data_IF_844744009801
#
_entry.id   IF_844744009801
#
_cell.length_a   1.000
_cell.length_b   1.000
_cell.length_c   1.000
_cell.angle_alpha   90.00
_cell.angle_beta   90.00
_cell.angle_gamma   90.00
#
_symmetry.space_group_name_H-M   'P 1'
#
loop_
_entity.id
_entity.type
_entity.pdbx_description
1 polymer ?
#
# COMPACT_ATOMS: atom_id res chain seq x y z
N UNK A 1 -4.12 -13.56 -22.12
CA UNK A 1 -3.44 -12.90 -21.47
C UNK A 1 -3.51 -11.72 -20.12
N UNK A 2 -3.73 -12.27 -19.31
CA UNK A 2 -4.25 -12.14 -17.67
C UNK A 2 -6.06 -11.82 -17.81
N UNK A 3 -6.47 -12.76 -17.51
CA UNK A 3 -8.40 -12.23 -17.09
C UNK A 3 -7.97 -12.47 -15.35
N UNK A 4 -8.46 -11.36 -14.29
CA UNK A 4 -8.66 -11.23 -13.21
C UNK A 4 -10.07 -10.88 -13.24
N UNK A 5 -11.06 -11.72 -13.38
CA UNK A 5 -12.51 -11.85 -13.00
C UNK A 5 -12.73 -12.67 -12.30
N UNK A 6 -13.00 -11.80 -10.55
CA UNK A 6 -13.75 -13.11 -9.54
C UNK A 6 -14.84 -11.74 -8.64
N UNK A 7 -16.38 -11.61 -9.34
CA UNK A 7 -17.28 -12.06 -8.99
C UNK A 7 -17.67 -12.01 -7.25
N UNK A 8 -18.65 -11.71 -7.01
CA UNK A 8 -19.10 -11.71 -5.43
C UNK A 8 -19.76 -12.94 -4.82
N UNK A 9 -18.70 -13.33 -3.41
CA UNK A 9 -19.20 -14.25 -2.41
C UNK A 9 -19.13 -13.31 -1.08
N UNK A 10 -20.70 -13.32 -0.62
CA UNK A 10 -20.47 -13.15 0.69
C UNK A 10 -19.65 -14.63 1.20
N UNK A 11 -18.88 -14.43 2.35
CA UNK A 11 -18.12 -15.09 3.44
C UNK A 11 -17.05 -14.52 4.27
N UNK A 12 -16.25 -13.68 4.71
CA UNK A 12 -16.16 -12.80 5.47
C UNK A 12 -14.03 -13.36 5.61
N UNK A 13 -13.76 -13.46 4.42
CA UNK A 13 -12.06 -13.10 4.01
C UNK A 13 -11.68 -12.05 3.88
N UNK A 14 -11.14 -11.52 4.74
CA UNK A 14 -11.18 -9.74 4.76
C UNK A 14 -9.86 -10.34 3.74
N UNK A 15 -10.03 -9.76 2.42
CA UNK A 15 -9.25 -9.79 1.04
C UNK A 15 -7.83 -8.83 1.47
N UNK A 16 -6.71 -9.39 2.24
CA UNK A 16 -5.76 -8.89 2.63
C UNK A 16 -5.10 -7.91 1.09
N UNK A 17 -5.41 -7.35 0.64
CA UNK A 17 -4.85 -6.77 -0.62
C UNK A 17 -3.26 -6.38 0.00
N UNK A 18 -2.34 -6.79 -0.32
CA UNK A 18 -0.92 -6.16 -0.38
C UNK A 18 -0.47 -5.60 -1.33
N UNK A 19 -0.01 -4.45 -1.08
CA UNK A 19 0.76 -3.67 -2.13
C UNK A 19 2.19 -3.99 -1.80
N UNK A 20 3.04 -4.18 -2.60
CA UNK A 20 4.39 -4.04 -3.00
C UNK A 20 4.82 -2.69 -4.02
N UNK A 21 5.93 -2.54 -3.99
CA UNK A 21 6.42 -1.28 -4.71
C UNK A 21 6.21 -0.52 -6.04
N UNK A 22 5.72 -1.84 -6.83
CA UNK A 22 5.47 -1.70 -8.34
C UNK A 22 3.77 -1.22 -7.81
N UNK A 23 2.70 -1.54 -7.01
CA UNK A 23 1.61 -0.87 -6.62
C UNK A 23 1.67 -0.09 -6.39
N UNK A 24 2.36 0.45 -5.23
CA UNK A 24 2.44 1.72 -4.96
C UNK A 24 2.71 2.89 -5.82
N UNK A 25 3.83 2.61 -7.07
CA UNK A 25 4.39 3.29 -8.15
C UNK A 25 2.42 3.56 -9.00
N UNK A 26 2.41 2.65 -9.39
CA UNK A 26 1.22 2.29 -9.84
C UNK A 26 -0.02 3.38 -9.63
N UNK A 27 -0.35 3.24 -8.20
CA UNK A 27 -1.46 3.70 -7.57
C UNK A 27 -1.11 5.24 -7.20
N UNK A 28 0.23 5.66 -6.81
CA UNK A 28 0.51 6.94 -6.97
C UNK A 28 1.04 7.70 -8.08
N UNK A 29 0.67 6.87 -9.41
CA UNK A 29 1.39 7.27 -10.44
C UNK A 29 3.05 8.17 -10.01
N UNK A 30 3.64 7.50 -9.26
CA UNK A 30 4.95 8.10 -8.61
C UNK A 30 6.19 7.07 -9.10
N UNK A 31 7.62 7.59 -9.41
CA UNK A 31 8.71 7.51 -9.24
C UNK A 31 9.23 6.22 -8.37
N UNK A 32 9.82 5.34 -8.89
CA UNK A 32 10.62 4.60 -7.81
C UNK A 32 11.03 5.12 -6.52
N UNK A 33 11.64 6.33 -6.39
CA UNK A 33 12.46 6.29 -5.29
C UNK A 33 11.45 7.43 -4.39
N UNK A 34 10.15 7.91 -4.81
CA UNK A 34 8.87 8.51 -4.10
C UNK A 34 8.29 7.39 -3.46
N UNK A 35 8.01 6.57 -4.37
CA UNK A 35 7.40 5.24 -3.64
C UNK A 35 8.33 4.47 -2.56
N UNK A 36 9.68 4.33 -2.61
CA UNK A 36 10.48 3.91 -1.77
C UNK A 36 9.96 4.80 -0.51
N UNK A 37 10.21 5.90 -0.47
CA UNK A 37 9.71 7.05 0.53
C UNK A 37 8.48 6.64 1.03
N UNK A 38 7.93 6.75 0.34
CA UNK A 38 5.98 6.16 0.85
C UNK A 38 6.00 4.81 1.94
N UNK A 39 6.50 3.81 1.04
CA UNK A 39 6.79 3.10 1.97
C UNK A 39 7.81 2.71 3.11
N UNK A 40 9.15 3.34 3.02
CA UNK A 40 9.81 3.63 4.31
C UNK A 40 8.51 4.35 5.28
N UNK A 41 8.12 5.63 4.92
CA UNK A 41 7.35 6.25 6.18
C UNK A 41 6.38 5.23 6.56
N UNK A 42 6.14 4.84 5.95
CA UNK A 42 4.96 3.51 6.57
C UNK A 42 5.62 2.40 7.08
N UNK A 43 6.59 1.83 6.93
CA UNK A 43 7.56 1.01 7.72
C UNK A 43 7.53 1.78 9.39
N UNK A 44 8.15 3.41 8.93
CA UNK A 44 8.53 3.83 10.46
C UNK A 44 7.43 4.05 11.26
N UNK A 45 6.08 4.05 10.75
CA UNK A 45 4.66 3.98 11.80
C UNK A 45 4.27 2.79 11.60
N UNK A 46 4.86 1.51 11.55
CA UNK A 46 4.75 0.23 11.83
C UNK A 46 3.49 -0.39 11.02
N UNK A 47 3.01 0.07 9.89
CA UNK A 47 1.68 -0.13 9.10
C UNK A 47 2.65 -0.37 7.78
N UNK A 48 3.89 -0.75 7.64
CA UNK A 48 4.38 -1.95 6.70
C UNK A 48 5.05 -2.72 7.25
N UNK A 49 5.38 -4.09 6.62
CA UNK A 49 5.80 -4.98 6.43
C UNK A 49 7.29 -5.33 5.87
N UNK A 50 8.45 -5.04 5.91
CA UNK A 50 10.04 -5.51 5.47
C UNK A 50 9.75 -6.88 5.11
N UNK A 51 9.95 -7.97 4.10
CA UNK A 51 10.25 -9.30 3.86
C UNK A 51 11.47 -9.00 3.07
N UNK A 52 12.50 -9.44 3.56
CA UNK A 52 13.91 -9.75 2.89
C UNK A 52 14.34 -8.05 2.14
N UNK A 53 14.02 -7.74 1.23
CA UNK A 53 14.48 -6.43 0.52
C UNK A 53 13.79 -5.71 -0.38
N UNK A 54 12.23 -6.40 0.17
CA UNK A 54 11.02 -5.81 -0.72
C UNK A 54 9.97 -5.02 0.69
N UNK A 55 9.62 -4.01 0.89
CA UNK A 55 8.56 -3.96 1.27
C UNK A 55 7.09 -3.84 1.06
N UNK A 56 6.61 -4.37 2.07
CA UNK A 56 4.74 -4.95 1.79
C UNK A 56 4.30 -3.70 2.38
N UNK A 57 2.79 -3.46 2.06
CA UNK A 57 1.69 -2.56 2.63
C UNK A 57 0.41 -3.07 2.54
N UNK A 58 -0.74 -3.19 3.81
CA UNK A 58 -1.62 -4.15 3.61
C UNK A 58 -2.40 -2.83 2.94
N UNK A 59 -3.83 -2.78 2.09
CA UNK A 59 -4.33 -2.15 2.20
C UNK A 59 -4.98 -1.04 3.14
N UNK A 60 -5.05 -2.32 4.35
CA UNK A 60 -6.17 -1.34 5.21
C UNK A 60 -5.03 -0.54 5.52
N UNK A 61 -3.78 -0.50 6.29
CA UNK A 61 -2.79 0.39 6.71
C UNK A 61 -2.47 1.37 5.56
N UNK A 62 -2.42 1.51 4.63
CA UNK A 62 -2.16 2.50 3.50
C UNK A 62 -3.20 3.65 3.73
N UNK A 63 -4.62 2.77 3.80
CA UNK A 63 -5.90 4.10 3.70
C UNK A 63 -5.98 4.62 4.90
N UNK A 64 -5.29 4.08 6.04
CA UNK A 64 -5.04 4.26 7.51
C UNK A 64 -3.63 5.12 7.43
N UNK A 65 -2.99 5.36 6.95
CA UNK A 65 -2.22 6.03 6.75
C UNK A 65 -2.63 7.37 5.83
N UNK A 66 -3.41 7.19 4.68
CA UNK A 66 -3.58 7.92 3.74
C UNK A 66 -5.03 8.73 4.62
N UNK A 67 -5.89 8.54 5.77
CA UNK A 67 -7.15 9.07 6.44
C UNK A 67 -5.86 10.08 7.00
N UNK A 68 -4.88 9.60 7.85
CA UNK A 68 -4.42 10.05 9.53
C UNK A 68 -3.41 11.29 8.62
N UNK A 69 -2.69 11.60 7.27
CA UNK A 69 -2.16 11.98 6.51
C UNK A 69 -3.06 12.73 5.70
N UNK A 70 -4.38 12.75 5.47
CA UNK A 70 -5.12 13.68 5.00
C UNK A 70 -5.55 15.04 5.72
N UNK A 71 -5.28 14.78 6.86
CA UNK A 71 -5.70 15.99 8.12
C UNK A 71 -4.61 16.60 8.46
N UNK A 72 -3.17 16.14 7.86
CA UNK A 72 -1.58 16.91 8.22
C UNK A 72 -0.80 16.74 6.50
N UNK A 73 -0.79 18.20 6.52
CA UNK A 73 0.04 18.43 5.06
C UNK A 73 1.49 17.70 5.15
N UNK A 74 1.48 16.74 4.40
CA UNK A 74 2.94 15.94 4.05
C UNK A 74 3.72 17.11 3.55
N UNK A 75 4.42 17.93 4.34
CA UNK A 75 6.04 18.11 3.72
C UNK A 75 6.80 17.31 3.10
N UNK A 76 6.76 17.04 1.95
CA UNK A 76 7.64 16.15 1.43
C UNK A 76 8.51 16.49 0.51
#
# INVERSE_FOLDING_TARGET
MGNYIDSKNEMGYDNKVIYNKRDIMNLFSCESDKALRILRLLYSMREANKIGKEYYVQKDALLKFLSDTQGRELVI
#
